data_IF_389755198671
#
_entry.id   IF_389755198671
#
_cell.length_a   1.000
_cell.length_b   1.000
_cell.length_c   1.000
_cell.angle_alpha   90.00
_cell.angle_beta   90.00
_cell.angle_gamma   90.00
#
_symmetry.space_group_name_H-M   'P 1'
#
loop_
_entity.id
_entity.type
_entity.pdbx_description
1 polymer ?
#
# COMPACT_ATOMS: atom_id res chain seq x y z
N UNK A 1 -10.63 5.71 0.25
CA UNK A 1 -10.38 7.00 0.55
C UNK A 1 -8.89 7.11 0.55
N UNK A 2 -8.24 6.15 1.07
CA UNK A 2 -6.70 6.25 1.33
C UNK A 2 -5.62 6.11 -0.34
N UNK A 3 -6.30 5.80 -1.42
CA UNK A 3 -6.10 5.60 -2.60
C UNK A 3 -5.76 6.96 -3.25
N UNK A 4 -6.57 8.10 -2.49
CA UNK A 4 -6.40 9.51 -2.69
C UNK A 4 -5.03 10.06 -2.21
N UNK A 5 -4.58 10.18 -1.35
CA UNK A 5 -3.30 10.91 -0.22
C UNK A 5 -2.17 9.86 -1.63
N UNK A 6 -2.70 8.70 -1.84
CA UNK A 6 -1.56 8.33 -2.30
C UNK A 6 -1.21 8.59 -3.97
N UNK A 7 -2.49 8.77 -4.95
CA UNK A 7 -2.38 9.91 -6.15
C UNK A 7 -2.30 11.15 -5.90
N UNK A 8 -2.69 11.92 -4.99
CA UNK A 8 -1.71 13.14 -4.32
C UNK A 8 -0.21 13.21 -4.06
N UNK A 9 -0.17 12.13 -3.55
CA UNK A 9 1.70 12.01 -2.83
C UNK A 9 2.49 11.75 -4.68
N UNK A 10 1.74 10.77 -5.43
CA UNK A 10 2.49 10.71 -6.57
C UNK A 10 2.37 11.71 -7.85
N UNK A 11 1.21 12.69 -7.32
CA UNK A 11 1.72 14.16 -8.25
C UNK A 11 2.41 14.74 -7.61
N UNK A 12 2.80 15.08 -6.31
CA UNK A 12 3.48 16.07 -5.52
C UNK A 12 5.34 15.79 -5.33
N UNK A 13 5.20 14.41 -5.69
CA UNK A 13 6.84 14.13 -5.89
C UNK A 13 7.65 14.24 -6.83
N UNK A 14 8.96 14.56 -7.11
CA UNK A 14 9.44 14.69 -8.19
C UNK A 14 10.04 13.48 -8.92
N UNK A 15 10.55 13.89 -10.11
CA UNK A 15 11.73 12.60 -10.77
C UNK A 15 12.39 11.78 -9.57
N UNK A 16 12.44 12.05 -8.92
CA UNK A 16 13.36 11.52 -7.56
C UNK A 16 13.02 11.74 -6.28
N UNK A 17 12.72 10.49 -5.71
CA UNK A 17 11.68 10.17 -4.27
C UNK A 17 11.34 9.04 -4.20
N UNK A 18 10.69 9.11 -3.25
CA UNK A 18 10.46 7.79 -2.24
C UNK A 18 8.67 8.54 -1.43
N UNK A 19 7.92 7.55 -1.79
CA UNK A 19 6.33 7.80 -0.97
C UNK A 19 6.42 6.15 0.16
N UNK A 20 6.28 6.71 1.14
CA UNK A 20 6.23 5.67 2.35
C UNK A 20 4.70 5.90 2.66
N UNK A 21 4.25 5.08 2.90
CA UNK A 21 2.80 5.02 3.63
C UNK A 21 2.52 3.24 4.20
N UNK A 22 1.65 3.68 5.55
CA UNK A 22 1.00 2.61 6.13
C UNK A 22 -0.45 2.95 5.70
N UNK A 23 -1.41 1.78 4.92
CA UNK A 23 -2.35 1.98 4.40
C UNK A 23 -3.13 0.49 4.58
N UNK A 24 -4.44 0.36 4.36
CA UNK A 24 -5.52 -0.89 4.37
C UNK A 24 -4.94 -1.74 3.40
N UNK A 25 -4.50 -2.78 3.54
CA UNK A 25 -3.86 -3.94 2.35
C UNK A 25 -4.87 -4.07 1.38
N UNK A 26 -5.62 -3.80 1.64
CA UNK A 26 -7.15 -4.31 -0.11
C UNK A 26 -5.99 -4.05 -1.37
N UNK A 27 -5.33 -3.42 -1.38
CA UNK A 27 -4.47 -3.11 -2.82
C UNK A 27 -3.83 -4.20 -3.18
N UNK A 28 -3.74 -4.97 -2.43
CA UNK A 28 -2.51 -6.33 -2.45
C UNK A 28 -3.46 -7.46 -3.66
N UNK A 29 -4.54 -7.52 -2.64
CA UNK A 29 -5.49 -8.72 -3.26
C UNK A 29 -6.87 -8.54 -4.08
N UNK A 30 -6.81 -7.38 -3.53
CA UNK A 30 -8.60 -7.37 -3.98
C UNK A 30 -8.66 -6.98 -5.32
N UNK A 31 -9.77 -7.47 -6.10
CA UNK A 31 -10.36 -7.53 -7.56
C UNK A 31 -10.65 -6.04 -8.04
N UNK A 32 -10.83 -5.04 -7.64
CA UNK A 32 -11.15 -3.43 -7.69
C UNK A 32 -10.34 -2.47 -7.75
N UNK A 33 -8.75 -3.02 -7.77
CA UNK A 33 -7.53 -2.53 -7.36
C UNK A 33 -6.30 -2.83 -8.41
N UNK A 34 -6.98 -3.80 -9.72
CA UNK A 34 -6.36 -4.14 -10.38
C UNK A 34 -5.17 -2.99 -11.11
N UNK A 35 -6.45 -1.81 -11.75
CA UNK A 35 -6.04 -0.71 -12.23
C UNK A 35 -5.13 0.15 -11.41
N UNK A 36 -4.89 0.25 -10.35
CA UNK A 36 -4.40 0.78 -9.39
C UNK A 36 -3.36 0.28 -9.41
N UNK A 37 -2.45 -0.87 -9.14
CA UNK A 37 -1.41 -2.15 -9.23
C UNK A 37 -1.27 -1.47 -10.27
N UNK A 38 -1.51 -2.08 -11.67
CA UNK A 38 -0.97 -1.42 -12.60
C UNK A 38 -0.55 0.07 -12.91
N UNK A 39 -1.31 0.91 -12.86
CA UNK A 39 -0.60 2.46 -13.19
C UNK A 39 0.46 2.65 -11.59
N UNK A 40 0.61 2.23 -10.77
CA UNK A 40 1.56 2.17 -9.71
C UNK A 40 3.18 1.67 -9.87
N UNK A 41 2.60 0.36 -11.02
CA UNK A 41 3.67 -0.28 -11.57
C UNK A 41 4.21 0.70 -12.81
N UNK A 42 3.61 1.77 -13.25
CA UNK A 42 4.14 2.40 -14.51
C UNK A 42 4.64 3.63 -13.80
N UNK A 43 4.22 4.19 -12.97
CA UNK A 43 4.88 5.59 -12.57
C UNK A 43 6.06 5.30 -11.14
N UNK A 44 6.28 4.13 -10.80
CA UNK A 44 7.04 3.58 -10.43
C UNK A 44 8.14 2.99 -10.05
N UNK A 45 9.53 2.91 -10.15
CA UNK A 45 10.69 2.14 -10.44
C UNK A 45 10.97 1.00 -9.61
N UNK A 46 10.80 1.00 -7.94
CA UNK A 46 10.83 -0.05 -6.92
C UNK A 46 9.88 -0.28 -6.57
N UNK A 47 8.67 -1.14 -6.15
CA UNK A 47 7.73 -1.04 -5.23
C UNK A 47 7.88 -2.02 -4.45
N UNK A 48 8.17 -1.92 -2.88
CA UNK A 48 8.21 -2.95 -1.93
C UNK A 48 6.85 -2.48 -1.20
N UNK A 49 6.68 -3.82 -0.49
CA UNK A 49 4.95 -4.13 0.29
C UNK A 49 5.56 -4.98 0.98
N UNK A 50 5.43 -4.42 2.16
CA UNK A 50 5.42 -5.23 3.78
C UNK A 50 3.76 -5.53 4.18
N UNK A 51 3.85 -6.88 3.80
CA UNK A 51 2.50 -7.12 4.53
C UNK A 51 2.22 -7.71 5.89
N UNK A 52 1.31 -6.75 6.80
CA UNK A 52 0.97 -7.53 7.91
C UNK A 52 0.12 -8.66 8.17
N UNK A 53 -0.57 -9.07 7.44
CA UNK A 53 -1.30 -10.04 7.27
C UNK A 53 -2.52 -9.81 8.33
N UNK A 54 -2.90 -8.81 8.91
CA UNK A 54 -3.35 -8.61 10.35
C UNK A 54 -5.00 -8.57 9.83
N UNK A 55 -5.70 -8.90 8.46
CA UNK A 55 -6.81 -8.54 8.15
C UNK A 55 -7.99 -9.45 8.80
N UNK A 56 -8.58 -9.15 9.79
CA UNK A 56 -9.39 -10.19 11.11
C UNK A 56 -10.58 -10.37 10.29
N UNK A 57 -11.26 -9.79 9.11
CA UNK A 57 -12.65 -10.10 8.94
C UNK A 57 -12.11 -10.89 7.52
N UNK A 58 -10.60 -11.70 6.83
CA UNK A 58 -10.74 -12.75 5.97
C UNK A 58 -10.10 -13.51 7.14
N UNK A 59 -9.40 -13.55 8.29
CA UNK A 59 -9.25 -14.84 8.99
C UNK A 59 -8.80 -14.12 10.70
N UNK A 60 -10.62 -14.52 10.74
CA UNK A 60 -11.45 -14.44 12.21
C UNK A 60 -10.26 -15.26 13.33
N UNK A 61 -9.39 -15.92 12.87
CA UNK A 61 -8.70 -16.90 14.39
C UNK A 61 -7.39 -15.65 14.84
N UNK A 62 -7.00 -14.63 13.66
CA UNK A 62 -6.06 -13.48 14.13
C UNK A 62 -6.56 -12.26 15.34
N UNK A 63 -8.31 -12.72 15.46
CA UNK A 63 -8.85 -11.33 16.22
C UNK A 63 -8.21 -11.28 17.48
N UNK A 64 -8.21 -9.80 17.67
CA UNK A 64 -7.25 -9.62 19.37
C UNK A 64 -6.43 -7.98 18.72
N UNK A 65 -5.70 -7.73 20.15
CA UNK A 65 -5.21 -6.29 19.91
C UNK A 65 -3.33 -6.80 19.37
N UNK A 66 -2.95 -7.80 19.33
CA UNK A 66 -1.55 -8.74 19.10
C UNK A 66 -1.14 -8.59 17.31
N UNK A 67 -2.06 -8.71 16.69
CA UNK A 67 -1.50 -9.25 15.69
C UNK A 67 -2.14 -7.64 14.54
N UNK A 68 -2.65 -6.88 14.64
CA UNK A 68 -2.73 -6.07 14.23
C UNK A 68 -2.26 -4.31 14.96
N UNK A 69 -1.45 -3.90 14.34
CA UNK A 69 -0.43 -2.61 14.75
C UNK A 69 -1.33 -1.51 15.35
N UNK A 70 -2.17 -0.89 14.94
CA UNK A 70 -3.71 -0.33 15.42
C UNK A 70 -4.74 -0.35 16.18
N UNK A 71 -5.18 -1.85 16.66
CA UNK A 71 -5.53 -2.70 17.01
C UNK A 71 -7.08 -2.68 16.64
N UNK A 72 -7.16 -1.89 14.73
CA UNK A 72 -8.33 -2.25 14.33
C UNK A 72 -8.55 -3.94 13.57
N UNK A 73 -10.03 -4.05 13.38
CA UNK A 73 -9.51 -5.28 12.19
C UNK A 73 -9.48 -5.28 10.97
N UNK A 74 -9.56 -4.09 10.22
CA UNK A 74 -8.59 -3.91 8.83
C UNK A 74 -7.35 -4.65 8.78
N UNK A 75 -7.17 -4.91 7.95
CA UNK A 75 -5.59 -5.29 7.68
C UNK A 75 -4.86 -3.91 7.52
N UNK A 76 -3.86 -3.81 7.93
CA UNK A 76 -2.48 -2.98 6.98
C UNK A 76 -1.52 -3.43 6.21
N UNK A 77 -0.43 -2.25 5.21
CA UNK A 77 0.36 -3.10 4.64
C UNK A 77 1.12 -1.78 4.53
N UNK A 78 2.65 -1.74 4.85
CA UNK A 78 3.33 -0.87 4.81
C UNK A 78 3.94 -0.93 3.19
N UNK A 79 3.50 0.26 2.65
CA UNK A 79 4.29 0.33 1.00
C UNK A 79 5.34 1.67 0.84
N UNK A 80 6.26 1.32 0.07
CA UNK A 80 7.39 2.37 -0.45
C UNK A 80 7.24 1.99 -1.91
N UNK A 81 7.19 3.53 -2.79
CA UNK A 81 7.43 3.37 -3.76
C UNK A 81 8.67 4.25 -3.90
N UNK A 82 8.94 4.05 -4.83
CA UNK A 82 10.39 4.65 -5.29
C UNK A 82 10.20 4.96 -6.63
N UNK A 83 10.94 6.21 -7.05
CA UNK A 83 11.23 7.09 -8.23
C UNK A 83 12.01 7.31 -8.20
N UNK A 84 12.87 7.34 -9.21
CA UNK A 84 14.71 7.80 -9.75
C UNK A 84 14.33 7.89 -11.29
N UNK A 85 15.31 8.99 -11.29
CA UNK A 85 15.48 9.39 -12.58
C UNK A 85 16.75 8.76 -13.09
N UNK A 86 16.17 7.87 -14.52
CA UNK A 86 16.59 7.19 -15.52
C UNK A 86 16.78 5.70 -14.85
N UNK A 87 15.79 5.82 -13.69
CA UNK A 87 14.89 4.46 -13.76
C UNK A 87 14.10 4.00 -15.09
N UNK A 88 13.23 3.21 -15.18
CA UNK A 88 12.27 2.83 -16.28
C UNK A 88 11.24 3.64 -17.07
#
# INVERSE_FOLDING_TARGET
MYTRFLRWASDRIDKNGIIAFITNRSYIDSRTFDGFRKTVSQEFDYIYIIDTQSDVRKNPKIAGTTHNVFGIQTGVAVMFLVKKSGGK
#
